data_IF_692955674387
#
_entry.id   IF_692955674387
#
_cell.length_a   1.000
_cell.length_b   1.000
_cell.length_c   1.000
_cell.angle_alpha   90.00
_cell.angle_beta   90.00
_cell.angle_gamma   90.00
#
_symmetry.space_group_name_H-M   'P 1'
#
loop_
_entity.id
_entity.type
_entity.pdbx_description
1 polymer ?
#
# COMPACT_ATOMS: atom_id res chain seq x y z
N UNK A 1 14.15 -2.42 -0.74
CA UNK A 1 13.29 -2.80 -0.84
C UNK A 1 12.37 -1.99 -2.14
N UNK A 2 11.98 -2.44 -3.53
CA UNK A 2 10.72 -1.59 -4.11
C UNK A 2 9.67 -1.69 -3.19
N UNK A 3 8.85 -0.70 -2.81
CA UNK A 3 7.85 -0.53 -1.99
C UNK A 3 7.04 -0.09 -3.06
N UNK A 4 5.62 -0.90 -3.62
CA UNK A 4 4.85 -0.41 -4.20
C UNK A 4 4.49 0.98 -3.88
N UNK A 5 3.89 1.98 -4.60
CA UNK A 5 3.88 3.34 -4.15
C UNK A 5 2.59 3.40 -3.49
N UNK A 6 1.35 1.95 -3.40
CA UNK A 6 0.49 1.96 -3.10
C UNK A 6 0.87 1.52 -1.01
N UNK A 7 1.68 0.69 -0.72
CA UNK A 7 2.08 1.03 0.40
C UNK A 7 1.97 1.95 1.13
N UNK A 8 2.35 2.71 0.66
CA UNK A 8 2.34 4.16 1.75
C UNK A 8 1.39 4.70 1.77
N UNK A 9 0.04 5.30 0.43
CA UNK A 9 -1.03 5.00 0.67
C UNK A 9 -2.54 4.75 0.84
N UNK A 10 -2.09 3.05 0.87
CA UNK A 10 -3.23 2.36 1.22
C UNK A 10 -2.03 0.99 2.03
N UNK A 11 -1.41 1.03 2.16
CA UNK A 11 -0.49 -0.16 3.08
C UNK A 11 -0.43 0.84 4.57
N UNK A 12 -0.38 1.71 4.82
CA UNK A 12 -0.20 2.75 6.30
C UNK A 12 -1.27 3.07 6.97
N UNK A 13 -2.51 2.97 6.47
CA UNK A 13 -3.75 2.81 7.13
C UNK A 13 -4.42 2.09 8.25
N UNK A 14 -3.56 2.66 9.51
CA UNK A 14 -4.10 1.84 10.72
C UNK A 14 -4.92 3.37 11.48
N UNK A 15 -6.77 3.60 11.17
CA UNK A 15 -6.99 3.37 12.33
C UNK A 15 -8.59 3.26 12.30
N UNK A 16 -9.39 3.20 13.27
CA UNK A 16 -10.51 2.80 13.31
C UNK A 16 -12.02 3.27 13.27
N UNK A 17 -13.00 2.67 12.88
CA UNK A 17 -14.52 2.72 13.31
C UNK A 17 -14.99 1.57 14.17
N UNK A 18 -14.71 1.48 15.40
CA UNK A 18 -15.63 0.86 15.90
C UNK A 18 -17.29 0.95 15.87
N UNK A 19 -18.36 -0.29 15.44
CA UNK A 19 -19.43 -0.73 16.36
C UNK A 19 -19.69 -1.77 15.80
N UNK A 20 -20.30 -3.27 16.67
CA UNK A 20 -20.96 -4.03 16.16
C UNK A 20 -20.49 -5.11 16.76
N UNK A 21 -21.04 -5.78 18.13
CA UNK A 21 -20.55 -6.80 18.49
C UNK A 21 -21.69 -8.11 17.69
N UNK A 22 -21.21 -8.88 17.62
CA UNK A 22 -21.68 -10.48 17.37
C UNK A 22 -22.06 -10.76 16.17
N UNK A 23 -21.53 -12.40 15.58
CA UNK A 23 -22.18 -13.02 14.97
C UNK A 23 -21.24 -13.55 14.08
N UNK A 24 -20.97 -15.03 14.32
CA UNK A 24 -20.34 -15.50 13.50
C UNK A 24 -21.35 -16.45 12.21
N UNK A 25 -20.46 -15.22 11.33
CA UNK A 25 -21.05 -15.91 10.03
C UNK A 25 -20.30 -16.45 8.95
N UNK A 26 -19.94 -17.21 8.94
CA UNK A 26 -19.41 -18.41 7.92
C UNK A 26 -19.29 -17.63 6.89
N UNK A 27 -18.14 -17.23 6.26
CA UNK A 27 -18.01 -16.26 4.56
C UNK A 27 -18.12 -17.27 3.88
N UNK A 28 -19.77 -17.46 3.14
CA UNK A 28 -20.22 -18.16 2.09
C UNK A 28 -18.70 -17.99 0.74
N UNK A 29 -18.04 -19.20 1.18
CA UNK A 29 -17.23 -19.74 -0.39
C UNK A 29 -17.71 -19.69 -1.41
N UNK A 30 -17.81 -18.86 -2.30
CA UNK A 30 -18.03 -18.05 -4.01
C UNK A 30 -17.07 -19.01 -4.51
N UNK A 31 -17.31 -20.21 -4.59
CA UNK A 31 -16.28 -20.82 -5.56
C UNK A 31 -16.99 -20.71 -7.18
N UNK A 32 -16.15 -19.61 -8.08
CA UNK A 32 -16.23 -19.15 -9.30
C UNK A 32 -15.75 -20.40 -9.79
N UNK A 33 -16.56 -21.03 -10.40
CA UNK A 33 -16.59 -22.40 -11.59
C UNK A 33 -16.63 -21.71 -12.73
N UNK A 34 -15.28 -21.69 -13.54
CA UNK A 34 -15.41 -21.01 -14.67
C UNK A 34 -15.04 -19.83 -14.99
N UNK A 35 -14.13 -19.35 -15.90
CA UNK A 35 -14.03 -18.34 -17.15
C UNK A 35 -14.39 -17.28 -16.69
N UNK A 36 -13.05 -15.90 -17.06
CA UNK A 36 -13.20 -14.54 -17.13
C UNK A 36 -13.42 -13.28 -16.35
N UNK A 37 -13.47 -13.64 -14.71
CA UNK A 37 -14.21 -12.75 -13.80
C UNK A 37 -12.39 -12.71 -13.16
N UNK A 38 -12.11 -11.75 -13.12
CA UNK A 38 -11.08 -10.89 -12.43
C UNK A 38 -11.22 -10.67 -10.76
N UNK A 39 -10.60 -10.12 -9.98
CA UNK A 39 -10.56 -10.19 -8.48
C UNK A 39 -11.56 -9.22 -8.30
N UNK A 40 -12.43 -8.36 -9.20
CA UNK A 40 -13.87 -7.30 -8.91
C UNK A 40 -14.95 -8.37 -9.01
N UNK A 41 -15.65 -8.53 -8.05
CA UNK A 41 -17.00 -9.45 -8.08
C UNK A 41 -18.36 -8.66 -7.36
N UNK A 42 -19.34 -8.28 -8.54
CA UNK A 42 -20.23 -7.30 -7.80
C UNK A 42 -20.00 -6.07 -7.70
N UNK A 43 -19.11 -5.80 -7.91
CA UNK A 43 -18.52 -4.00 -7.71
C UNK A 43 -17.94 -4.13 -5.73
N UNK A 44 -16.96 -5.24 -5.90
CA UNK A 44 -16.99 -5.37 -4.33
C UNK A 44 -15.28 -5.82 -4.95
N UNK A 45 -13.94 -5.43 -4.11
CA UNK A 45 -12.67 -6.00 -4.14
C UNK A 45 -12.38 -6.17 -2.89
N UNK A 46 -12.12 -7.20 -2.36
CA UNK A 46 -11.52 -8.03 -1.35
C UNK A 46 -10.16 -8.19 -1.30
N UNK A 47 -9.61 -7.77 -0.26
CA UNK A 47 -7.73 -8.28 0.02
C UNK A 47 -7.10 -8.23 1.22
N UNK A 48 -6.44 -8.67 1.50
CA UNK A 48 -5.96 -8.81 3.30
C UNK A 48 -4.29 -8.53 2.71
N UNK A 49 -3.84 -7.66 3.70
CA UNK A 49 -2.33 -7.46 3.74
C UNK A 49 -2.46 -8.40 5.97
N UNK A 50 -0.56 -8.66 5.67
CA UNK A 50 -0.31 -8.59 6.57
C UNK A 50 0.68 -8.11 7.26
N UNK A 51 1.14 -7.88 8.36
CA UNK A 51 1.95 -6.77 8.89
C UNK A 51 2.69 -7.49 10.33
N UNK A 52 4.38 -7.40 10.29
CA UNK A 52 5.03 -7.94 10.96
C UNK A 52 4.86 -6.68 12.42
N UNK A 53 4.79 -6.86 13.49
CA UNK A 53 5.38 -5.61 14.33
C UNK A 53 5.88 -6.35 16.03
N UNK A 54 6.45 -5.51 16.46
CA UNK A 54 7.04 -5.95 18.09
C UNK A 54 6.13 -5.82 18.76
N UNK A 55 6.37 -6.63 20.24
CA UNK A 55 5.03 -6.11 20.99
C UNK A 55 6.03 -7.18 22.21
N UNK A 56 5.38 -6.59 23.42
CA UNK A 56 5.71 -6.61 24.80
C UNK A 56 5.30 -7.68 25.35
N UNK A 57 5.60 -9.44 25.48
CA UNK A 57 4.64 -10.43 26.16
C UNK A 57 5.94 -10.77 26.60
N UNK A 58 5.59 -11.09 28.40
CA UNK A 58 5.77 -12.07 29.33
C UNK A 58 7.43 -10.52 29.99
N UNK A 59 7.65 -9.61 29.41
CA UNK A 59 8.13 -8.47 29.70
C UNK A 59 9.54 -8.61 28.87
N UNK A 60 9.54 -9.49 27.61
CA UNK A 60 10.43 -9.13 26.38
C UNK A 60 9.83 -9.21 25.17
N UNK A 61 10.69 -8.30 24.27
CA UNK A 61 10.16 -7.74 23.08
C UNK A 61 10.13 -8.91 22.05
N UNK A 62 9.20 -9.35 21.40
CA UNK A 62 8.94 -10.09 20.93
C UNK A 62 8.15 -10.26 19.15
N UNK A 63 8.52 -10.82 18.26
CA UNK A 63 8.04 -10.14 17.11
C UNK A 63 6.56 -10.86 17.15
N UNK A 64 5.52 -10.42 16.61
CA UNK A 64 3.78 -10.61 16.50
C UNK A 64 3.50 -10.29 15.20
N UNK A 65 2.44 -10.45 14.71
CA UNK A 65 1.59 -10.10 13.65
C UNK A 65 0.61 -9.45 13.71
N UNK A 66 -0.17 -8.98 12.57
CA UNK A 66 -0.81 -8.09 12.15
C UNK A 66 -1.41 -8.80 11.08
N UNK A 67 -3.00 -8.36 10.94
CA UNK A 67 -3.79 -8.61 9.95
C UNK A 67 -4.98 -7.36 9.59
N UNK A 68 -4.88 -6.95 8.46
CA UNK A 68 -5.33 -6.04 7.78
C UNK A 68 -6.34 -6.31 6.86
N UNK A 69 -7.85 -7.01 6.76
CA UNK A 69 -8.75 -6.91 5.45
C UNK A 69 -9.40 -5.85 4.83
N UNK A 70 -9.35 -5.79 3.98
CA UNK A 70 -9.67 -4.92 3.08
C UNK A 70 -11.05 -5.23 2.27
N UNK A 71 -11.70 -4.53 2.24
CA UNK A 71 -12.97 -4.73 1.24
C UNK A 71 -13.62 -3.15 0.71
N UNK A 72 -13.25 -3.13 -0.76
CA UNK A 72 -13.53 -2.15 -1.49
C UNK A 72 -15.50 -2.07 -2.07
N UNK A 73 -16.24 -0.74 -2.09
CA UNK A 73 -16.64 -1.14 -2.27
C UNK A 73 -16.97 0.51 -3.38
N UNK A 74 -18.31 0.59 -4.11
CA UNK A 74 -19.15 2.14 -4.35
C UNK A 74 -19.24 2.25 -3.34
N UNK A 75 -19.59 1.86 -1.97
CA UNK A 75 -19.83 2.71 -1.25
C UNK A 75 -18.99 3.21 -0.25
N UNK A 76 -17.85 2.60 -0.43
CA UNK A 76 -16.33 2.83 0.35
C UNK A 76 -15.48 2.21 0.74
N UNK A 77 -14.34 2.00 1.98
CA UNK A 77 -13.69 0.99 2.28
C UNK A 77 -14.13 0.33 3.59
N UNK A 78 -14.18 -1.24 3.27
CA UNK A 78 -14.24 -1.48 4.72
C UNK A 78 -12.77 -2.24 5.15
N UNK A 79 -12.58 -1.42 6.25
CA UNK A 79 -11.15 -2.21 7.16
C UNK A 79 -11.49 -2.94 8.14
N UNK A 80 -10.91 -4.13 8.24
CA UNK A 80 -10.77 -4.73 9.79
C UNK A 80 -9.71 -4.99 9.62
N UNK A 81 -9.14 -4.67 11.12
CA UNK A 81 -8.07 -4.62 11.68
C UNK A 81 -7.67 -5.93 12.85
N UNK A 82 -6.90 -6.88 12.96
CA UNK A 82 -6.88 -7.99 14.22
C UNK A 82 -5.49 -8.19 14.23
N UNK A 83 -5.33 -8.65 15.79
CA UNK A 83 -3.94 -9.25 16.03
C UNK A 83 -4.15 -10.72 15.48
N UNK A 84 -3.05 -11.83 14.73
CA UNK A 84 -3.04 -13.19 14.87
C UNK A 84 -2.18 -13.45 15.63
N UNK A 85 -1.17 -13.02 16.32
CA UNK A 85 0.09 -13.52 17.26
C UNK A 85 0.77 -12.00 17.75
N UNK A 86 0.35 -12.23 19.15
CA UNK A 86 0.66 -10.97 19.97
C UNK A 86 0.11 -10.87 21.37
N UNK A 87 0.32 -10.28 22.50
CA UNK A 87 0.35 -10.18 23.74
C UNK A 87 -1.04 -10.28 23.92
N UNK A 88 -2.29 -10.04 23.26
CA UNK A 88 -3.25 -9.22 23.52
C UNK A 88 -4.12 -9.41 21.93
N UNK A 89 -5.61 -9.70 22.03
CA UNK A 89 -6.21 -9.49 20.50
C UNK A 89 -6.29 -8.47 20.09
N UNK A 90 -6.36 -7.30 20.82
CA UNK A 90 -5.88 -5.82 20.25
C UNK A 90 -4.47 -5.41 20.08
N UNK A 91 -3.27 -5.95 20.43
CA UNK A 91 -1.93 -5.53 20.18
C UNK A 91 -1.61 -4.81 19.22
N UNK A 92 -2.12 -5.76 18.05
CA UNK A 92 -1.86 -5.05 16.87
C UNK A 92 -2.30 -4.05 16.60
N UNK A 93 -3.80 -3.23 16.97
CA UNK A 93 -4.50 -2.45 16.99
C UNK A 93 -3.50 -1.44 18.03
N UNK A 94 -3.61 -2.00 18.97
CA UNK A 94 -2.52 -0.51 19.72
C UNK A 94 -1.29 -0.26 19.12
N UNK A 95 -0.65 -1.16 18.65
CA UNK A 95 0.81 -0.92 17.83
C UNK A 95 0.81 -0.12 16.93
N UNK A 96 -0.36 0.02 16.28
CA UNK A 96 -0.45 0.80 15.09
C UNK A 96 -0.85 2.02 15.09
N UNK A 97 -1.72 2.32 16.42
CA UNK A 97 -2.08 3.53 17.01
C UNK A 97 -3.02 4.13 16.34
N UNK A 98 -3.66 5.55 17.27
CA UNK A 98 -4.47 6.08 16.93
C UNK A 98 -4.30 7.56 16.04
N UNK A 99 -2.95 7.53 15.54
CA UNK A 99 -2.83 8.67 15.15
C UNK A 99 -3.76 9.01 13.16
N UNK A 100 -4.72 9.96 13.85
CA UNK A 100 -4.95 10.50 12.41
C UNK A 100 -3.57 10.92 11.55
N UNK A 101 -2.50 10.38 10.69
CA UNK A 101 -1.82 10.90 9.81
C UNK A 101 -2.75 11.70 8.67
N UNK A 102 -2.10 12.62 8.11
CA UNK A 102 -2.38 13.29 6.79
C UNK A 102 -1.52 12.59 6.13
N UNK A 103 -2.34 12.65 4.96
CA UNK A 103 -1.70 12.02 3.36
C UNK A 103 -2.11 13.37 2.49
N UNK A 104 -1.10 13.93 1.81
CA UNK A 104 -1.21 15.24 1.22
C UNK A 104 -0.79 14.69 -0.50
N UNK A 105 -1.81 15.35 -1.45
CA UNK A 105 -1.96 15.41 -2.53
C UNK A 105 -1.90 17.10 -3.12
N UNK A 106 -0.49 17.05 -4.17
CA UNK A 106 -0.26 18.84 -4.38
C UNK A 106 -0.24 18.44 -5.65
N UNK A 107 -0.52 19.63 -6.32
CA UNK A 107 0.00 19.39 -7.76
C UNK A 107 -0.31 21.17 -8.24
N UNK A 108 -0.15 21.26 -9.70
CA UNK A 108 -0.61 23.14 -9.81
C UNK A 108 -2.08 22.84 -9.55
N UNK A 109 -1.64 24.25 -8.74
CA UNK A 109 -3.26 25.07 -8.09
C UNK A 109 -4.13 23.59 -7.55
N UNK A 110 -3.53 22.90 -6.83
CA UNK A 110 -3.72 21.90 -6.53
C UNK A 110 -3.35 21.69 -4.63
N UNK A 111 -4.17 21.66 -4.03
CA UNK A 111 -3.78 21.01 -2.20
C UNK A 111 -4.65 20.16 -1.78
N UNK A 112 -4.75 19.05 -1.57
CA UNK A 112 -5.44 18.11 -0.33
C UNK A 112 -4.97 17.37 0.30
N UNK A 113 -5.50 17.53 1.66
CA UNK A 113 -4.79 16.74 2.50
C UNK A 113 -6.48 16.09 3.39
N UNK A 114 -5.97 14.77 3.26
CA UNK A 114 -7.03 13.67 3.96
C UNK A 114 -6.37 12.88 5.19
N UNK A 115 -6.94 12.70 6.22
CA UNK A 115 -6.79 11.18 7.38
C UNK A 115 -6.38 10.30 6.14
N UNK A 116 -4.99 9.77 6.63
CA UNK A 116 -4.33 8.52 5.25
C UNK A 116 -6.01 7.68 5.91
N UNK A 117 -6.45 7.12 6.92
CA UNK A 117 -7.80 6.09 7.01
C UNK A 117 -8.67 6.70 6.12
N UNK A 118 -9.24 5.67 5.07
CA UNK A 118 -9.97 5.68 4.10
C UNK A 118 -11.47 5.78 4.25
N UNK A 119 -11.74 7.39 4.41
CA UNK A 119 -12.78 8.19 4.54
C UNK A 119 -13.68 7.90 3.46
N UNK A 120 -14.71 7.45 3.57
CA UNK A 120 -15.57 7.65 1.63
C UNK A 120 -15.87 9.30 1.25
N UNK A 121 -16.00 9.97 2.54
CA UNK A 121 -15.83 11.62 2.68
C UNK A 121 -15.13 12.05 1.42
N UNK A 122 -13.58 11.67 1.80
CA UNK A 122 -12.53 11.93 0.79
C UNK A 122 -12.37 10.84 -0.40
N UNK A 123 -12.31 9.79 -0.21
CA UNK A 123 -11.89 9.09 -1.07
C UNK A 123 -13.27 7.85 -1.95
N UNK A 124 -13.43 7.98 -3.42
CA UNK A 124 -14.14 7.32 -3.93
C UNK A 124 -13.84 6.63 -4.93
N UNK A 125 -14.44 5.45 -4.96
CA UNK A 125 -14.04 4.27 -5.62
C UNK A 125 -15.18 4.07 -6.58
N UNK A 126 -14.59 3.99 -8.29
CA UNK A 126 -15.98 3.30 -9.03
C UNK A 126 -14.97 2.17 -9.74
N UNK A 127 -15.73 0.72 -10.15
CA UNK A 127 -15.00 -0.32 -10.71
C UNK A 127 -15.47 -0.18 -12.15
N UNK A 128 -14.58 -0.43 -13.02
CA UNK A 128 -14.86 -0.48 -14.69
C UNK A 128 -14.75 -1.52 -15.18
N UNK A 129 -14.18 -2.59 -14.67
CA UNK A 129 -14.65 -4.17 -15.09
C UNK A 129 -14.39 -4.91 -13.70
N UNK A 130 -13.73 -6.36 -14.15
CA UNK A 130 -13.34 -7.36 -13.50
C UNK A 130 -12.27 -7.19 -12.96
N UNK A 131 -11.31 -6.25 -13.52
CA UNK A 131 -9.78 -5.85 -13.22
C UNK A 131 -9.50 -4.44 -12.68
N UNK A 132 -10.30 -3.92 -13.21
CA UNK A 132 -9.29 -1.60 -13.25
C UNK A 132 -11.08 -1.17 -12.36
N UNK A 133 -10.53 -0.46 -11.53
CA UNK A 133 -11.04 0.37 -11.02
C UNK A 133 -10.38 1.81 -10.35
N UNK A 134 -11.47 2.60 -10.53
CA UNK A 134 -11.18 4.44 -10.58
C UNK A 134 -10.95 5.21 -8.79
N UNK A 135 -10.05 5.29 -8.23
CA UNK A 135 -10.30 6.01 -7.17
C UNK A 135 -10.22 7.61 -7.66
N UNK A 136 -10.98 8.41 -6.94
CA UNK A 136 -11.32 9.68 -7.08
C UNK A 136 -11.12 9.99 -5.25
N UNK A 137 -9.74 11.25 -5.17
CA UNK A 137 -9.58 11.38 -3.69
C UNK A 137 -10.20 13.32 -3.65
N UNK A 138 -10.66 13.65 -2.72
CA UNK A 138 -11.25 14.59 -3.10
C UNK A 138 -11.61 15.25 -1.76
N UNK A 139 -11.09 16.97 -1.52
CA UNK A 139 -11.19 17.61 -0.26
C UNK A 139 -11.73 19.11 -1.16
N UNK A 140 -12.94 19.62 -0.29
CA UNK A 140 -13.84 20.36 -0.99
C UNK A 140 -13.96 20.26 -2.45
N UNK A 141 -13.38 21.23 -2.86
CA UNK A 141 -13.50 21.35 -4.70
C UNK A 141 -12.02 20.81 -5.16
N UNK A 142 -11.37 20.69 -4.58
CA UNK A 142 -9.87 19.71 -4.89
C UNK A 142 -9.94 18.65 -5.16
N UNK A 143 -9.86 18.30 -6.37
CA UNK A 143 -9.59 16.33 -6.53
C UNK A 143 -8.33 15.73 -7.36
N UNK A 144 -8.23 14.89 -7.16
CA UNK A 144 -7.37 14.13 -7.62
C UNK A 144 -7.97 12.75 -8.21
N UNK A 145 -7.76 12.21 -9.85
CA UNK A 145 -7.92 11.11 -9.77
C UNK A 145 -7.03 10.20 -10.64
N UNK A 146 -7.47 8.65 -10.11
CA UNK A 146 -6.50 7.84 -11.00
C UNK A 146 -6.99 6.56 -11.00
N UNK A 147 -6.62 6.19 -12.17
CA UNK A 147 -6.88 4.46 -12.52
C UNK A 147 -6.03 3.57 -12.25
N UNK A 148 -6.93 2.43 -11.57
CA UNK A 148 -5.86 1.28 -11.01
C UNK A 148 -6.16 -0.19 -12.03
N UNK A 149 -5.01 -0.88 -12.35
CA UNK A 149 -5.22 -1.91 -13.17
C UNK A 149 -4.66 -2.86 -12.11
N UNK A 150 -5.56 -4.66 -11.73
CA UNK A 150 -5.37 -4.99 -11.20
C UNK A 150 -4.57 -6.67 -12.04
N UNK A 151 -3.52 -6.82 -11.40
CA UNK A 151 -2.76 -7.88 -12.14
C UNK A 151 -2.98 -8.93 -10.59
N UNK A 152 -3.31 -9.76 -11.26
CA UNK A 152 -3.78 -10.99 -10.25
C UNK A 152 -2.62 -12.28 -10.15
N UNK A 153 -1.83 -12.42 -9.52
CA UNK A 153 -0.65 -13.50 -9.68
C UNK A 153 -1.68 -14.98 -9.01
N UNK A 154 -1.41 -16.33 -9.34
CA UNK A 154 -1.65 -17.29 -9.55
C UNK A 154 -0.36 -17.53 -8.08
N UNK A 155 -1.17 -18.00 -6.80
CA UNK A 155 0.03 -18.88 -5.31
C UNK A 155 0.17 -20.34 -5.46
N UNK A 156 -0.59 -20.81 -6.11
CA UNK A 156 -0.97 -22.42 -6.08
C UNK A 156 0.46 -22.54 -6.53
N UNK A 157 0.95 -23.62 -5.00
CA UNK A 157 2.07 -24.26 -5.49
C UNK A 157 3.42 -23.55 -5.23
N UNK A 158 3.13 -22.00 -4.45
CA UNK A 158 4.43 -20.75 -4.25
C UNK A 158 4.78 -21.33 -3.17
N UNK A 159 6.00 -21.71 -2.80
CA UNK A 159 6.11 -21.90 -1.36
C UNK A 159 7.86 -20.81 -1.27
N UNK A 160 8.01 -20.73 0.11
CA UNK A 160 9.15 -19.75 0.37
C UNK A 160 10.54 -19.41 -0.64
N UNK A 161 10.58 -18.33 -1.11
CA UNK A 161 11.48 -17.22 -1.85
C UNK A 161 12.46 -17.72 -1.19
N UNK A 162 13.97 -18.16 -1.77
CA UNK A 162 15.98 -18.32 -1.67
C UNK A 162 15.72 -17.00 -1.04
N UNK A 163 16.36 -16.64 -0.31
CA UNK A 163 16.96 -15.59 0.26
C UNK A 163 17.70 -14.39 -1.50
N UNK A 164 18.19 -14.94 -2.05
CA UNK A 164 18.71 -14.34 -2.76
C UNK A 164 18.20 -14.97 -4.29
N UNK A 165 16.76 -14.90 -4.44
CA UNK A 165 16.44 -15.00 -5.51
C UNK A 165 16.54 -14.48 -6.58
N UNK A 166 16.39 -14.26 -7.69
CA UNK A 166 15.96 -13.16 -8.85
C UNK A 166 15.39 -12.82 -9.76
N UNK A 167 14.18 -14.24 -9.47
CA UNK A 167 12.50 -14.01 -10.40
C UNK A 167 12.05 -15.13 -9.51
N UNK A 168 10.70 -14.74 -9.28
CA UNK A 168 9.86 -15.48 -8.50
C UNK A 168 8.39 -14.74 -8.05
N UNK A 169 8.06 -15.51 -6.76
CA UNK A 169 6.72 -14.17 -6.30
C UNK A 169 7.57 -13.91 -4.88
N UNK A 170 7.65 -13.29 -3.97
CA UNK A 170 8.20 -12.88 -2.66
C UNK A 170 6.63 -12.88 -1.94
N UNK A 171 6.90 -13.36 -0.85
CA UNK A 171 5.55 -13.26 0.53
C UNK A 171 5.44 -13.49 1.20
N UNK A 172 4.73 -13.35 1.89
CA UNK A 172 5.09 -13.23 3.76
C UNK A 172 5.85 -14.72 4.11
N UNK A 173 5.51 -16.06 3.60
CA UNK A 173 6.52 -16.98 3.98
C UNK A 173 8.61 -16.66 3.44
N UNK A 174 8.79 -15.85 3.33
CA UNK A 174 10.40 -15.71 3.17
C UNK A 174 10.32 -15.36 4.07
N UNK A 175 9.41 -14.54 5.08
CA UNK A 175 10.20 -14.39 7.16
C UNK A 175 9.96 -15.75 7.65
N UNK A 176 9.53 -16.69 6.90
CA UNK A 176 9.26 -17.94 7.86
C UNK A 176 10.85 -18.74 8.31
N UNK A 177 11.07 -19.22 9.14
CA UNK A 177 12.23 -19.96 9.64
C UNK A 177 12.42 -21.10 8.63
N UNK A 178 13.47 -20.86 8.37
CA UNK A 178 14.29 -22.02 7.65
C UNK A 178 13.64 -23.55 7.48
N UNK A 179 13.48 -24.31 9.00
CA UNK A 179 12.42 -25.71 8.94
C UNK A 179 10.99 -25.48 8.48
N UNK A 180 10.46 -24.76 7.88
CA UNK A 180 8.96 -24.31 7.68
C UNK A 180 9.00 -24.23 5.99
N UNK A 181 8.46 -24.73 5.21
CA UNK A 181 8.50 -24.84 3.90
C UNK A 181 7.21 -24.81 3.31
N UNK A 182 5.59 -24.22 3.87
CA UNK A 182 4.74 -24.55 3.72
C UNK A 182 4.58 -24.08 2.35
N UNK A 183 3.36 -23.88 1.62
CA UNK A 183 3.15 -24.04 0.22
C UNK A 183 1.71 -23.36 -0.30
N UNK A 184 1.32 -22.90 -0.89
CA UNK A 184 -0.13 -22.13 -1.02
C UNK A 184 -0.77 -23.04 -1.82
N UNK A 185 -2.09 -23.31 -1.24
CA UNK A 185 -3.14 -24.17 -1.50
C UNK A 185 -3.82 -23.35 -3.37
N UNK A 186 -4.64 -24.70 -3.88
CA UNK A 186 -4.88 -24.62 -5.36
C UNK A 186 -6.61 -23.49 -5.03
N UNK A 187 -6.20 -22.52 -5.88
CA UNK A 187 -7.10 -20.79 -5.29
C UNK A 187 -6.58 -19.54 -4.67
N UNK A 188 -5.67 -20.34 -4.21
CA UNK A 188 -4.63 -19.01 -3.29
C UNK A 188 -4.10 -17.94 -4.30
N UNK A 189 -4.27 -17.10 -4.63
CA UNK A 189 -3.95 -15.40 -5.44
C UNK A 189 -3.52 -14.36 -4.90
N UNK A 190 -2.61 -13.45 -5.32
CA UNK A 190 -2.52 -12.10 -4.79
C UNK A 190 -2.73 -11.36 -5.95
N UNK A 191 -2.67 -9.54 -5.42
CA UNK A 191 -3.16 -8.50 -6.39
C UNK A 191 -2.05 -7.47 -6.51
N UNK A 192 -1.67 -7.09 -7.56
CA UNK A 192 -0.80 -6.04 -7.73
C UNK A 192 -1.59 -5.18 -8.09
N UNK A 193 -1.92 -3.71 -8.17
CA UNK A 193 -2.69 -2.54 -8.17
C UNK A 193 -1.63 -1.73 -8.43
N UNK A 194 -1.56 -1.38 -10.20
CA UNK A 194 -0.86 -0.28 -10.99
C UNK A 194 -1.47 1.06 -11.45
N UNK A 195 -1.36 1.88 -10.40
CA UNK A 195 -1.72 3.37 -10.60
C UNK A 195 -1.56 3.77 -12.30
N UNK A 196 -2.41 4.46 -12.90
CA UNK A 196 -2.11 5.52 -13.64
C UNK A 196 -2.88 6.84 -13.48
N UNK A 197 -2.13 7.83 -12.56
CA UNK A 197 -2.81 9.59 -12.45
C UNK A 197 -3.30 9.93 -14.20
N UNK A 198 -4.70 10.78 -13.71
CA UNK A 198 -5.25 11.98 -14.60
C UNK A 198 -4.68 12.48 -14.71
N UNK A 199 -3.79 12.84 -13.92
CA UNK A 199 -2.83 14.51 -13.72
C UNK A 199 -1.60 14.09 -12.88
N UNK A 200 -0.72 15.41 -12.77
CA UNK A 200 0.64 15.28 -12.44
C UNK A 200 -0.41 15.94 -11.05
N UNK A 201 1.00 14.85 -9.82
CA UNK A 201 0.42 15.59 -8.29
C UNK A 201 2.21 14.72 -7.64
N UNK A 202 2.07 15.24 -6.65
CA UNK A 202 3.08 14.73 -5.34
C UNK A 202 2.00 13.97 -4.41
N UNK A 203 2.40 13.10 -4.14
CA UNK A 203 2.01 12.94 -2.33
C UNK A 203 2.98 12.18 -1.34
N UNK A 204 2.74 12.48 -0.37
CA UNK A 204 3.62 12.45 0.77
C UNK A 204 2.75 12.94 2.10
N UNK A 205 3.33 12.24 3.43
CA UNK A 205 2.69 12.32 4.60
C UNK A 205 2.74 12.81 5.83
N UNK A 206 2.24 13.24 6.70
CA UNK A 206 2.97 14.09 7.77
C UNK A 206 3.71 13.91 8.93
N UNK A 207 4.30 12.30 8.59
CA UNK A 207 5.84 11.86 8.94
C UNK A 207 6.71 11.30 8.33
N UNK A 208 6.85 11.30 6.76
CA UNK A 208 7.61 11.55 6.43
C UNK A 208 9.11 12.65 5.72
N UNK A 209 9.10 13.74 6.94
CA UNK A 209 9.59 15.09 7.35
C UNK A 209 11.09 14.19 7.24
N UNK A 210 12.15 15.18 6.42
CA UNK A 210 13.68 15.12 6.27
C UNK A 210 13.85 16.24 7.23
N UNK A 211 13.18 17.30 7.88
CA UNK A 211 13.62 17.99 8.85
C UNK A 211 13.25 19.65 8.01
N UNK A 212 13.95 20.85 8.77
CA UNK A 212 13.89 21.87 8.25
C UNK A 212 15.05 22.60 7.16
N UNK A 213 14.96 22.40 5.80
CA UNK A 213 15.55 23.05 5.33
C UNK A 213 14.75 23.75 3.83
N UNK A 214 15.70 24.32 3.06
CA UNK A 214 15.18 24.64 1.64
C UNK A 214 15.38 23.40 0.93
N UNK A 215 14.56 23.37 -0.75
CA UNK A 215 14.67 22.78 -1.64
C UNK A 215 16.01 22.54 -2.22
N UNK A 216 16.18 23.98 -2.47
CA UNK A 216 18.02 24.17 -3.12
C UNK A 216 18.83 23.29 -1.86
N UNK A 217 18.91 23.50 -0.70
CA UNK A 217 19.60 22.26 0.26
C UNK A 217 19.06 21.14 0.33
N UNK A 218 18.25 20.73 -0.14
CA UNK A 218 17.74 18.91 -0.41
C UNK A 218 18.47 18.67 -1.47
N UNK A 219 18.30 19.39 -2.57
CA UNK A 219 19.20 19.29 -3.88
C UNK A 219 20.87 18.87 -3.70
N UNK A 220 21.06 19.25 -2.88
CA UNK A 220 22.52 19.56 -2.24
C UNK A 220 23.00 18.56 -1.38
N UNK A 221 21.91 17.88 -0.67
CA UNK A 221 22.37 16.66 -0.04
C UNK A 221 22.26 15.85 -0.92
N UNK A 222 21.38 15.68 -1.77
CA UNK A 222 21.06 14.96 -2.62
C UNK A 222 22.05 14.37 -3.75
N UNK A 223 22.69 15.32 -4.02
CA UNK A 223 23.76 15.36 -4.92
C UNK A 223 25.05 15.03 -4.51
N UNK A 224 24.95 14.81 -2.73
CA UNK A 224 26.17 14.42 -2.34
C UNK A 224 26.27 12.65 -2.12
N UNK A 225 24.98 12.23 -2.35
CA UNK A 225 24.68 10.44 -2.27
C UNK A 225 24.22 9.86 -3.32
N UNK A 226 23.46 10.61 -4.66
CA UNK A 226 23.08 10.26 -5.35
C UNK A 226 22.67 10.67 -6.61
N UNK A 227 23.03 10.06 -7.90
CA UNK A 227 23.22 9.99 -9.52
C UNK A 227 21.96 11.71 -9.61
N UNK A 228 22.01 12.79 -9.57
CA UNK A 228 20.60 13.24 -9.83
C UNK A 228 20.30 13.64 -11.06
N UNK A 229 20.03 13.17 -11.74
CA UNK A 229 19.16 13.21 -13.53
C UNK A 229 18.27 14.07 -13.75
N UNK A 230 18.04 15.06 -14.91
CA UNK A 230 16.38 15.35 -15.21
C UNK A 230 16.17 16.04 -14.32
N UNK A 231 16.94 17.15 -13.67
CA UNK A 231 16.12 17.60 -12.16
C UNK A 231 14.94 18.85 -12.83
N UNK A 232 14.13 18.34 -11.92
CA UNK A 232 13.11 19.94 -12.07
C UNK A 232 12.76 20.47 -10.96
N UNK A 233 12.39 21.48 -10.95
CA UNK A 233 12.03 22.45 -9.50
C UNK A 233 10.46 22.92 -10.41
N UNK A 234 9.34 23.06 -9.65
CA UNK A 234 8.37 23.94 -10.00
C UNK A 234 7.86 24.10 -8.55
N UNK A 235 6.55 24.81 -8.53
CA UNK A 235 5.70 24.95 -7.51
C UNK A 235 4.46 24.69 -7.96
N UNK A 236 3.88 24.16 -6.68
CA UNK A 236 2.63 22.99 -6.62
C UNK A 236 1.97 23.93 -5.39
N UNK A 237 0.56 22.99 -4.93
CA UNK A 237 -0.20 24.01 -4.05
C UNK A 237 -1.15 24.89 -4.14
N UNK A 238 -2.10 24.83 -3.30
CA UNK A 238 -2.95 26.33 -4.09
C UNK A 238 -2.12 27.66 -4.22
N UNK A 239 -2.65 28.30 -5.26
CA UNK A 239 -2.16 29.26 -5.81
C UNK A 239 -0.52 28.61 -6.44
N UNK A 240 0.22 27.66 -6.66
CA UNK A 240 1.29 27.34 -6.50
C UNK A 240 2.24 27.66 -5.52
N UNK A 241 2.01 27.70 -4.56
CA UNK A 241 2.42 27.96 -3.25
C UNK A 241 3.62 27.27 -2.38
N UNK A 242 3.85 26.27 -2.78
CA UNK A 242 4.84 25.79 -2.49
C UNK A 242 5.83 24.71 -3.25
N UNK A 243 7.05 25.26 -2.81
CA UNK A 243 8.10 24.89 -3.12
C UNK A 243 8.21 23.03 -3.39
N UNK A 244 8.45 22.65 -4.67
CA UNK A 244 8.66 21.02 -5.04
C UNK A 244 10.19 20.86 -5.67
N UNK A 245 10.59 19.55 -5.95
CA UNK A 245 11.62 19.21 -6.81
C UNK A 245 11.55 17.76 -7.38
N UNK A 246 11.96 17.32 -8.35
CA UNK A 246 12.08 15.76 -8.46
C UNK A 246 13.47 15.69 -9.58
N UNK A 247 13.55 14.50 -9.35
CA UNK A 247 15.10 14.19 -10.11
C UNK A 247 14.63 12.53 -10.27
N UNK A 248 15.79 11.96 -11.25
CA UNK A 248 16.14 10.62 -11.67
C UNK A 248 17.36 10.27 -11.56
N UNK A 249 17.11 9.40 -10.42
CA UNK A 249 18.65 8.61 -10.03
C UNK A 249 19.23 8.08 -11.10
N UNK A 250 20.33 7.20 -10.61
CA UNK A 250 21.22 5.95 -11.19
C UNK A 250 20.36 5.01 -12.14
N UNK A 251 19.46 4.46 -11.18
CA UNK A 251 18.40 3.25 -11.71
C UNK A 251 16.91 3.63 -12.35
N UNK A 252 17.03 5.10 -12.82
CA UNK A 252 15.88 5.61 -12.81
C UNK A 252 14.71 5.94 -12.53
N UNK A 253 14.84 5.98 -10.80
CA UNK A 253 13.79 5.71 -9.96
C UNK A 253 13.66 7.38 -10.19
N UNK A 254 12.29 7.82 -9.85
CA UNK A 254 12.01 9.52 -9.68
C UNK A 254 11.69 9.42 -8.30
N UNK A 255 12.58 10.32 -7.34
CA UNK A 255 13.11 11.03 -6.28
C UNK A 255 12.34 12.49 -6.42
N UNK A 256 11.63 12.60 -5.64
CA UNK A 256 10.72 13.96 -5.40
C UNK A 256 10.71 14.46 -3.88
N UNK A 257 10.33 15.41 -3.64
CA UNK A 257 10.63 16.74 -2.46
C UNK A 257 9.87 17.85 -2.39
N UNK A 258 8.92 18.15 -1.41
CA UNK A 258 8.22 19.14 -1.41
C UNK A 258 8.72 19.51 -0.35
N UNK A 259 8.48 21.32 -0.16
CA UNK A 259 8.60 21.78 1.23
C UNK A 259 7.37 22.21 1.38
N UNK A 260 6.71 21.85 2.62
CA UNK A 260 5.55 22.28 3.74
C UNK A 260 5.72 22.71 4.86
N UNK A 261 4.56 23.52 5.32
CA UNK A 261 5.28 24.11 6.91
C UNK A 261 6.72 24.71 6.99
N UNK A 262 7.66 24.99 6.35
CA UNK A 262 9.07 24.60 6.32
C UNK A 262 9.83 23.28 6.49
N UNK A 263 9.44 22.40 6.46
CA UNK A 263 9.95 21.29 6.52
C UNK A 263 10.34 20.55 4.87
N UNK A 264 10.80 19.77 4.36
CA UNK A 264 10.92 18.68 3.70
C UNK A 264 10.13 17.60 4.29
N UNK A 265 9.45 17.28 2.82
CA UNK A 265 8.72 16.00 3.11
C UNK A 265 9.43 15.13 1.78
N UNK A 266 9.36 13.70 1.99
CA UNK A 266 9.84 13.05 1.41
C UNK A 266 8.51 12.70 0.32
N UNK A 267 8.35 12.47 -1.55
CA UNK A 267 7.33 12.65 -1.85
C UNK A 267 7.34 11.22 -3.25
N UNK A 268 6.27 11.31 -3.36
CA UNK A 268 5.82 10.53 -4.80
C UNK A 268 5.92 11.13 -6.20
N UNK A 269 6.16 11.13 -6.73
CA UNK A 269 6.07 11.84 -8.02
C UNK A 269 5.02 10.89 -8.99
N UNK A 270 3.59 11.87 -9.38
CA UNK A 270 2.76 10.77 -9.93
C UNK A 270 2.07 11.52 -11.36
N UNK A 271 3.31 11.00 -12.01
CA UNK A 271 2.82 11.65 -13.60
C UNK A 271 1.60 11.36 -14.44
N UNK A 272 0.65 11.95 -15.14
CA UNK A 272 -0.34 11.86 -15.75
C UNK A 272 -0.22 10.96 -17.07
N UNK A 273 -0.99 9.93 -17.17
CA UNK A 273 -1.34 9.25 -17.99
C UNK A 273 0.05 8.42 -18.45
N UNK A 274 0.86 8.06 -17.35
CA UNK A 274 2.02 6.96 -17.15
C UNK A 274 1.46 5.96 -15.89
N UNK A 275 1.51 4.77 -16.02
CA UNK A 275 1.23 4.20 -15.48
C UNK A 275 2.26 3.51 -14.75
N UNK A 276 2.06 2.97 -13.19
CA UNK A 276 2.90 2.67 -12.06
C UNK A 276 4.05 1.56 -13.07
N UNK A 277 5.39 1.56 -13.05
CA UNK A 277 6.62 0.13 -13.60
C UNK A 277 6.69 -0.51 -12.92
N UNK A 278 5.89 -1.10 -11.86
CA UNK A 278 6.34 -2.67 -10.88
C UNK A 278 6.79 -3.62 -11.51
N UNK A 279 7.26 -3.99 -11.52
CA UNK A 279 7.77 -5.56 -12.17
C UNK A 279 6.42 -6.57 -11.35
N UNK A 280 5.60 -7.24 -12.52
CA UNK A 280 4.51 -8.18 -12.46
C UNK A 280 4.98 -9.24 -12.91
N UNK A 281 6.40 -9.91 -13.70
CA UNK A 281 6.46 -10.45 -14.29
C UNK A 281 7.25 -11.35 -13.20
N UNK A 282 6.96 -12.75 -12.44
CA UNK A 282 8.18 -13.66 -11.78
C UNK A 282 8.84 -14.18 -12.74
N UNK A 283 8.99 -14.52 -13.73
CA UNK A 283 9.64 -15.17 -14.78
C UNK A 283 11.31 -14.39 -15.20
N UNK A 284 10.97 -13.01 -15.00
CA UNK A 284 12.24 -11.93 -15.29
C UNK A 284 12.77 -11.19 -14.29
N UNK A 285 11.75 -10.67 -13.51
CA UNK A 285 12.44 -10.39 -11.99
C UNK A 285 11.44 -10.96 -10.57
N UNK A 286 11.87 -10.87 -9.16
CA UNK A 286 11.15 -11.19 -8.27
C UNK A 286 9.94 -9.69 -8.21
N UNK A 287 8.87 -10.67 -7.91
CA UNK A 287 7.37 -10.09 -7.45
C UNK A 287 7.52 -9.79 -6.26
N UNK A 288 6.73 -8.92 -5.65
CA UNK A 288 6.83 -8.85 -3.76
C UNK A 288 5.19 -8.61 -4.57
N UNK A 289 4.72 -9.28 -3.52
CA UNK A 289 3.20 -9.67 -3.29
C UNK A 289 2.55 -9.54 -1.51
N UNK A 290 1.60 -9.29 -1.50
CA UNK A 290 1.25 -8.79 0.31
C UNK A 290 -0.18 -8.20 -0.48
N UNK A 291 -1.13 -8.23 -1.36
CA UNK A 291 -2.29 -8.25 -0.91
C UNK A 291 -3.01 -9.54 -1.90
N UNK A 292 -3.74 -10.51 -0.70
CA UNK A 292 -3.89 -11.68 -0.66
C UNK A 292 -5.52 -11.64 -0.93
N UNK A 293 -5.83 -12.80 -1.78
CA UNK A 293 -6.92 -13.29 -1.95
C UNK A 293 -7.20 -14.07 -0.46
N UNK A 294 -8.90 -14.81 -0.19
CA UNK A 294 -8.91 -14.52 1.14
C UNK A 294 -8.70 -16.41 1.24
N UNK A 295 -8.36 -17.07 0.15
CA UNK A 295 -7.86 -17.79 0.23
C UNK A 295 -6.12 -18.46 0.78
N UNK A 296 -5.43 -17.14 0.41
CA UNK A 296 -4.01 -17.08 0.52
C UNK A 296 -4.08 -16.76 1.68
N UNK A 297 -4.73 -15.28 2.46
CA UNK A 297 -5.14 -14.98 3.46
C UNK A 297 -5.09 -16.18 4.56
N UNK A 298 -6.47 -16.69 4.58
CA UNK A 298 -6.81 -18.17 5.56
C UNK A 298 -5.35 -18.89 5.58
N UNK A 299 -4.81 -19.18 4.61
CA UNK A 299 -3.83 -20.13 4.67
C UNK A 299 -2.31 -19.22 5.24
N UNK A 300 -2.11 -18.12 5.00
CA UNK A 300 -0.82 -17.67 5.75
C UNK A 300 -1.18 -17.25 7.25
N UNK A 301 -2.62 -17.29 8.16
CA UNK A 301 -2.95 -16.68 8.62
C UNK A 301 -2.54 -18.29 9.64
N UNK A 302 -3.05 -18.99 9.16
CA UNK A 302 -2.76 -20.89 9.83
C UNK A 302 -1.25 -20.75 9.71
N UNK A 303 -0.60 -20.38 8.99
CA UNK A 303 0.62 -20.79 8.93
C UNK A 303 1.83 -19.87 10.00
N UNK A 304 1.44 -18.60 9.83
CA UNK A 304 1.66 -17.56 10.86
C UNK A 304 1.55 -18.04 12.35
N UNK A 305 0.37 -18.48 12.70
CA UNK A 305 -0.10 -18.66 14.14
C UNK A 305 0.35 -19.93 14.34
N UNK A 306 0.99 -21.00 13.56
CA UNK A 306 1.66 -22.40 13.79
C UNK A 306 2.94 -22.51 13.95
N UNK A 307 3.56 -21.30 13.62
CA UNK A 307 5.27 -21.17 13.15
C UNK A 307 6.04 -19.99 14.08
N UNK A 308 5.09 -19.08 14.59
CA UNK A 308 5.44 -18.09 15.22
C UNK A 308 5.11 -18.18 16.89
#
# INVERSE_FOLDING_TARGET
MQINKLYTGLALASALVLTGCGGDSDGQYVASNGDDGGPIVNNELSYTVFDSFTDVNDGEYKNAWGKLAYRLSNSGLMQTISTIVGSSPTAYQDSVGDVSELEFYAGQNLFIAVPEDFDSQFYNISFVDSDTFKLNIRSGNASVNSTYDIITLDLEGVGKQPFNAKTGIDTELSSFPSSVNPVFPSGSQCYIFLETPNQNFYTFSEDEDEGSMTIDEWIANEKTYNTVNNLVKENIGIDNELPAARYTDEDGEIVAAVRYNGLIYDAFYNQSGVQENFNTNPDIEEVYCSLYNDVAANFLETQIKANY
#
